data_IF_980018293858
#
_entry.id   IF_980018293858
#
_cell.length_a   1.000
_cell.length_b   1.000
_cell.length_c   1.000
_cell.angle_alpha   90.00
_cell.angle_beta   90.00
_cell.angle_gamma   90.00
#
_symmetry.space_group_name_H-M   'P 1'
#
loop_
_entity.id
_entity.type
_entity.pdbx_description
1 polymer ?
#
# COMPACT_ATOMS: atom_id res chain seq x y z
N UNK A 1 1.28 11.13 -1.47
CA UNK A 1 2.58 11.20 -1.23
C UNK A 1 3.52 11.75 -2.70
N UNK A 2 2.75 11.82 -3.92
CA UNK A 2 3.58 11.95 -5.21
C UNK A 2 3.62 12.81 -5.68
N UNK A 3 3.37 14.81 -4.75
CA UNK A 3 3.69 15.68 -4.69
C UNK A 3 5.03 15.83 -4.97
N UNK A 4 5.72 16.41 -6.44
CA UNK A 4 6.90 16.55 -6.89
C UNK A 4 7.51 15.67 -7.99
N UNK A 5 6.84 14.54 -7.83
CA UNK A 5 7.41 13.71 -8.84
C UNK A 5 6.47 13.78 -10.25
N UNK A 6 6.94 14.63 -11.01
CA UNK A 6 5.97 15.07 -12.52
C UNK A 6 5.83 13.75 -12.85
N UNK A 7 6.56 12.59 -12.67
CA UNK A 7 6.57 11.26 -13.81
C UNK A 7 4.63 10.24 -13.35
N UNK A 8 4.64 11.03 -12.27
CA UNK A 8 3.15 10.64 -11.55
C UNK A 8 1.78 11.81 -11.54
N UNK A 9 2.05 12.65 -12.22
CA UNK A 9 1.10 14.43 -12.58
C UNK A 9 0.01 13.53 -13.62
N UNK A 10 -1.01 13.17 -13.03
CA UNK A 10 -2.41 12.79 -13.33
C UNK A 10 -2.82 13.72 -14.33
N UNK A 11 -2.45 15.24 -14.38
CA UNK A 11 -2.84 16.57 -15.05
C UNK A 11 -3.64 17.30 -14.59
N UNK A 12 -4.49 18.40 -15.06
CA UNK A 12 -5.01 19.20 -14.20
C UNK A 12 -6.45 19.33 -14.43
N UNK A 13 -7.38 19.95 -13.16
CA UNK A 13 -8.55 20.18 -13.24
C UNK A 13 -9.13 20.77 -14.33
N UNK A 14 -8.42 22.93 -14.03
CA UNK A 14 -9.20 23.69 -15.13
C UNK A 14 -8.70 23.36 -16.34
N UNK A 15 -7.81 22.57 -16.62
CA UNK A 15 -7.50 22.54 -18.13
C UNK A 15 -8.66 20.89 -18.69
N UNK A 16 -8.87 20.09 -17.85
CA UNK A 16 -10.00 19.39 -17.55
C UNK A 16 -9.05 17.59 -18.43
N UNK A 17 -7.35 17.98 -18.06
CA UNK A 17 -6.59 16.98 -18.57
C UNK A 17 -6.69 15.68 -17.48
N UNK A 18 -6.45 14.79 -18.02
CA UNK A 18 -6.75 13.07 -17.47
C UNK A 18 -6.06 11.88 -17.67
N UNK A 19 -4.90 11.64 -17.06
CA UNK A 19 -3.56 10.87 -17.49
C UNK A 19 -4.38 9.50 -16.50
N UNK A 20 -5.51 8.65 -17.65
CA UNK A 20 -5.84 7.61 -16.80
C UNK A 20 -5.12 6.39 -16.86
N UNK A 21 -3.88 6.27 -17.59
CA UNK A 21 -2.88 5.06 -17.44
C UNK A 21 -2.54 4.99 -16.30
N UNK A 22 -2.13 6.22 -15.36
CA UNK A 22 -1.51 6.49 -14.29
C UNK A 22 -2.83 6.14 -12.91
N UNK A 23 -3.67 6.59 -13.61
CA UNK A 23 -5.15 5.36 -12.28
C UNK A 23 -4.94 4.39 -12.94
N UNK A 24 -5.09 3.64 -14.09
CA UNK A 24 -5.12 2.75 -13.91
C UNK A 24 -3.92 1.82 -12.91
N UNK A 25 -2.90 2.07 -13.58
CA UNK A 25 -1.56 1.52 -12.91
C UNK A 25 -1.41 1.70 -11.58
N UNK A 26 -1.97 2.64 -10.88
CA UNK A 26 -2.45 2.74 -9.28
C UNK A 26 -2.97 1.55 -9.04
N UNK A 27 -4.53 1.49 -9.66
CA UNK A 27 -5.88 0.69 -9.22
C UNK A 27 -4.96 -0.60 -9.33
N UNK A 28 -4.02 -1.01 -10.35
CA UNK A 28 -3.83 -2.30 -10.41
C UNK A 28 -2.50 -2.52 -8.94
N UNK A 29 -2.40 -1.46 -8.30
CA UNK A 29 -0.73 -2.11 -7.50
C UNK A 29 -1.65 -2.09 -6.01
N UNK A 30 -2.44 -3.57 -5.90
CA UNK A 30 -3.18 -4.05 -4.72
C UNK A 30 -2.75 -5.00 -4.19
N UNK A 31 -3.24 -5.70 -3.31
CA UNK A 31 -3.20 -6.58 -2.23
C UNK A 31 -3.48 -7.92 -2.99
N UNK A 32 -3.80 -8.04 -4.12
CA UNK A 32 -4.06 -9.20 -5.10
C UNK A 32 -2.93 -9.39 -6.03
N UNK A 33 -2.11 -8.42 -6.22
CA UNK A 33 -1.54 -8.63 -7.83
C UNK A 33 0.40 -8.32 -7.16
N UNK A 34 0.24 -7.53 -5.74
CA UNK A 34 2.00 -7.61 -5.33
C UNK A 34 2.06 -8.94 -4.88
N UNK A 35 3.15 -9.96 -5.29
CA UNK A 35 3.60 -11.08 -4.99
C UNK A 35 3.80 -11.79 -3.54
N UNK A 36 4.21 -10.52 -3.18
CA UNK A 36 4.35 -10.80 -1.40
C UNK A 36 2.93 -10.49 -0.45
N UNK A 37 2.39 -10.07 -1.36
CA UNK A 37 1.29 -9.68 -0.48
C UNK A 37 0.25 -11.08 -0.75
N UNK A 38 0.18 -12.08 -1.77
CA UNK A 38 -0.35 -12.73 -2.32
C UNK A 38 -0.37 -14.25 -1.64
N UNK A 39 0.83 -14.34 -0.31
CA UNK A 39 1.59 -15.23 0.30
C UNK A 39 1.18 -14.94 1.67
N UNK A 40 0.77 -13.20 2.22
CA UNK A 40 0.95 -12.87 3.56
C UNK A 40 -0.26 -13.07 4.21
N UNK A 41 -0.19 -13.83 5.17
CA UNK A 41 -1.28 -13.65 6.36
C UNK A 41 -2.45 -12.56 6.58
N UNK A 42 -1.62 -11.41 6.60
CA UNK A 42 -2.01 -10.17 7.47
C UNK A 42 -2.62 -9.12 6.17
N UNK A 43 -3.19 -10.16 4.65
CA UNK A 43 -2.97 -9.17 3.50
C UNK A 43 -4.33 -7.95 3.50
N UNK A 44 -5.55 -8.97 4.31
CA UNK A 44 -6.99 -8.35 4.40
C UNK A 44 -7.00 -7.35 6.16
N UNK A 45 -5.93 -7.44 6.34
CA UNK A 45 -5.74 -6.35 7.60
C UNK A 45 -4.90 -5.46 7.21
N UNK A 46 -3.80 -5.52 6.39
CA UNK A 46 -2.89 -4.37 5.92
C UNK A 46 -3.32 -3.51 4.75
N UNK A 47 -4.06 -4.15 3.80
CA UNK A 47 -4.17 -4.23 2.61
C UNK A 47 -3.31 -3.67 1.29
N UNK A 48 -2.10 -4.08 1.68
CA UNK A 48 -1.02 -4.35 0.48
C UNK A 48 0.08 -3.37 0.83
N UNK A 49 -0.20 -2.15 2.18
CA UNK A 49 1.05 -1.59 2.07
C UNK A 49 1.10 0.30 1.30
N UNK A 50 1.50 0.96 2.17
CA UNK A 50 2.10 2.51 1.51
C UNK A 50 3.10 2.39 -0.11
N UNK A 51 2.04 2.34 -1.61
CA UNK A 51 2.47 2.59 -2.79
C UNK A 51 3.48 3.80 -2.62
N UNK A 52 3.31 4.63 -1.83
CA UNK A 52 4.61 5.76 -2.08
C UNK A 52 5.77 5.00 -0.96
N UNK A 53 6.25 4.28 0.03
CA UNK A 53 6.89 3.58 0.43
C UNK A 53 7.51 2.68 -0.45
N UNK A 54 6.64 1.99 -1.21
CA UNK A 54 6.91 0.68 -2.33
C UNK A 54 8.29 1.66 -2.76
N UNK A 55 7.46 3.08 -3.96
CA UNK A 55 8.34 3.54 -4.99
C UNK A 55 9.64 4.24 -4.09
N UNK A 56 9.53 4.57 -3.25
CA UNK A 56 10.54 5.38 -2.21
C UNK A 56 12.15 4.79 -1.82
N UNK A 57 11.36 3.64 -1.65
CA UNK A 57 12.73 2.10 -1.08
C UNK A 57 13.07 1.28 -2.20
N UNK A 58 12.10 0.97 -2.76
CA UNK A 58 12.21 -0.06 -3.96
C UNK A 58 12.24 0.29 -5.33
N UNK A 59 11.63 1.72 -6.03
CA UNK A 59 11.78 2.38 -7.10
C UNK A 59 10.21 1.65 -8.01
N UNK A 60 9.52 0.61 -7.17
CA UNK A 60 7.96 0.37 -7.94
C UNK A 60 6.76 -0.12 -6.45
N UNK A 61 6.09 1.02 -7.45
CA UNK A 61 4.73 0.69 -6.69
C UNK A 61 4.12 -0.73 -6.64
N UNK A 62 4.55 -1.92 -7.26
CA UNK A 62 4.18 -2.71 -7.38
C UNK A 62 4.83 -4.32 -6.07
N UNK A 63 5.59 -3.64 -5.84
CA UNK A 63 6.36 -4.54 -4.65
C UNK A 63 6.01 -4.10 -3.02
N UNK A 64 6.06 -5.05 -2.63
CA UNK A 64 5.30 -4.25 -0.96
C UNK A 64 6.94 -3.81 -0.57
N UNK A 65 7.15 -2.73 0.31
CA UNK A 65 8.64 -2.94 1.24
C UNK A 65 8.45 -3.69 2.43
N UNK A 66 9.59 -4.53 2.05
CA UNK A 66 9.91 -5.71 3.53
C UNK A 66 9.70 -4.91 4.89
N UNK A 67 10.19 -4.05 5.28
CA UNK A 67 10.67 -3.63 6.45
C UNK A 67 9.17 -2.77 6.99
N UNK A 68 8.76 -2.44 6.13
CA UNK A 68 7.61 -1.87 6.24
C UNK A 68 6.21 -2.82 6.71
N UNK A 69 6.80 -4.06 5.46
CA UNK A 69 5.33 -5.45 5.87
C UNK A 69 5.96 -5.61 7.92
N UNK A 70 6.83 -5.96 8.16
CA UNK A 70 7.33 -7.13 8.91
C UNK A 70 6.78 -6.10 10.45
N UNK A 71 7.16 -4.86 10.05
CA UNK A 71 6.68 -3.52 11.14
C UNK A 71 5.30 -3.83 11.28
N UNK A 72 4.37 -3.29 10.48
CA UNK A 72 3.15 -3.66 10.17
C UNK A 72 2.38 -4.64 10.51
N UNK A 73 2.56 -5.58 10.36
CA UNK A 73 2.26 -7.25 10.95
C UNK A 73 2.81 -7.18 12.84
N UNK A 74 3.72 -7.17 12.88
CA UNK A 74 4.02 -6.92 14.33
C UNK A 74 2.72 -6.02 15.11
N UNK A 75 2.38 -4.79 14.12
CA UNK A 75 1.54 -3.99 14.96
C UNK A 75 0.00 -4.63 14.92
N UNK A 76 -0.38 -5.43 13.58
CA UNK A 76 -1.66 -6.72 14.26
C UNK A 76 -1.21 -7.69 15.01
N UNK A 77 -0.72 -8.52 15.08
CA UNK A 77 0.23 -9.12 16.35
C UNK A 77 -0.29 -8.55 17.62
N UNK A 78 -0.03 -7.56 17.66
CA UNK A 78 -0.06 -6.69 19.27
C UNK A 78 -1.48 -6.06 19.12
N UNK A 79 -2.19 -6.18 18.36
CA UNK A 79 -3.59 -5.47 17.83
C UNK A 79 -4.71 -6.42 18.15
N UNK A 80 -4.36 -8.01 17.30
CA UNK A 80 -4.93 -8.88 17.91
C UNK A 80 -5.23 -9.29 19.25
N UNK A 81 -3.85 -9.11 19.85
CA UNK A 81 -3.63 -9.94 21.47
C UNK A 81 -4.55 -8.82 21.87
N UNK A 82 -4.52 -7.67 21.69
CA UNK A 82 -5.47 -6.31 22.74
C UNK A 82 -6.73 -6.79 22.47
N UNK A 83 -7.42 -7.40 21.55
CA UNK A 83 -8.87 -7.30 21.28
C UNK A 83 -9.35 -8.58 22.13
N UNK A 84 -8.34 -9.39 21.73
CA UNK A 84 -8.62 -10.86 22.81
C UNK A 84 -8.30 -10.57 24.43
N UNK A 85 -7.47 -9.85 24.75
CA UNK A 85 -7.56 -9.49 26.44
C UNK A 85 -8.96 -8.43 26.63
N UNK A 86 -9.49 -7.67 25.94
CA UNK A 86 -10.18 -7.50 26.15
C UNK A 86 -11.79 -7.75 25.68
N UNK A 87 -11.81 -9.01 25.41
CA UNK A 87 -13.13 -9.90 25.47
C UNK A 87 -12.64 -10.78 26.59
N UNK A 88 -11.56 -11.05 27.51
CA UNK A 88 -11.41 -11.90 28.51
C UNK A 88 -11.78 -10.79 29.79
N UNK A 89 -12.08 -10.14 29.61
CA UNK A 89 -12.33 -9.68 30.69
C UNK A 89 -14.08 -9.32 31.16
#
# INVERSE_FOLDING_TARGET
>A
QFVGHEEYCMGNLEQGTFNTDIKKEFAGAHVYSKPTCRDCWAKFYCSGGCNANNYIYNGDIHDAYELSCKIMRKRLECAILSQVRDMLK
#
